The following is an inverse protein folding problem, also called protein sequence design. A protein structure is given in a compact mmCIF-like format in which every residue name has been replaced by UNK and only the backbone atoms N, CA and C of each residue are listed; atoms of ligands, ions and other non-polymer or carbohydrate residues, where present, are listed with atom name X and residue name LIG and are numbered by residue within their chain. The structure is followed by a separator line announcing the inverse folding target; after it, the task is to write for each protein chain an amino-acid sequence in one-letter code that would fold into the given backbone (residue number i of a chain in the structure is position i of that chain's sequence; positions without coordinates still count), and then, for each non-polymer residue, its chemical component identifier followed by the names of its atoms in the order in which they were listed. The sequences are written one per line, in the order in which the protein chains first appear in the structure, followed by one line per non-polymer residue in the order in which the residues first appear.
data_IF_820737099940
#
_entry.id   IF_820737099940
#
_cell.length_a   1.000
_cell.length_b   1.000
_cell.length_c   1.000
_cell.angle_alpha   90.00
_cell.angle_beta   90.00
_cell.angle_gamma   90.00
#
_symmetry.space_group_name_H-M   'P 1'
#
loop_
_entity.id
_entity.type
_entity.pdbx_description
1 polymer ?
#
# COMPACT_ATOMS: atom_id res chain seq x y z
N UNK A 1 -4.41 -15.71 3.15
CA UNK A 1 -5.74 -16.03 2.33
C UNK A 1 -6.06 -14.73 2.07
N UNK A 2 -6.75 -14.08 0.84
CA UNK A 2 -6.88 -12.90 0.89
C UNK A 2 -8.74 -12.71 1.28
N UNK A 3 -9.06 -12.05 2.21
CA UNK A 3 -10.65 -11.61 2.46
C UNK A 3 -10.80 -9.94 1.72
N UNK A 4 -11.87 -10.36 0.73
CA UNK A 4 -12.17 -9.14 0.00
C UNK A 4 -13.65 -8.25 0.98
N UNK A 5 -13.06 -6.76 0.49
CA UNK A 5 -13.77 -6.25 1.22
C UNK A 5 -15.10 -5.26 0.34
N UNK A 6 -16.09 -5.75 0.32
CA UNK A 6 -16.79 -4.35 -0.12
C UNK A 6 -17.36 -3.51 0.19
N UNK A 7 -17.77 -3.26 1.48
CA UNK A 7 -17.73 -2.50 1.71
C UNK A 7 -16.78 -1.08 2.19
N UNK A 8 -15.53 -1.39 1.71
CA UNK A 8 -14.53 -0.14 1.74
C UNK A 8 -14.77 0.68 0.17
N UNK A 9 -14.86 1.62 0.86
CA UNK A 9 -14.69 2.36 -0.08
C UNK A 9 -13.08 3.03 -0.81
N UNK A 10 -12.71 3.01 -2.19
CA UNK A 10 -11.78 2.76 -2.21
C UNK A 10 -11.54 2.79 -3.88
N UNK A 11 -10.21 3.64 -4.46
CA UNK A 11 -10.22 3.74 -5.99
C UNK A 11 -10.20 2.47 -6.26
N UNK A 12 -9.64 0.81 -5.96
CA UNK A 12 -10.11 -0.45 -6.33
C UNK A 12 -10.32 -0.88 -5.19
N UNK A 13 -11.29 -2.37 -5.86
CA UNK A 13 -11.64 -3.79 -4.66
C UNK A 13 -10.46 -3.81 -3.36
N UNK A 14 -10.72 -3.71 -2.38
CA UNK A 14 -9.66 -3.58 -1.23
C UNK A 14 -9.91 -5.28 -0.50
N UNK A 15 -8.72 -5.40 -0.32
CA UNK A 15 -8.88 -7.55 0.19
C UNK A 15 -7.81 -7.04 1.49
N UNK A 16 -8.13 -7.57 2.51
CA UNK A 16 -7.18 -7.67 3.72
C UNK A 16 -6.32 -9.17 3.14
N UNK A 17 -5.22 -9.13 4.86
CA UNK A 17 -5.19 -10.66 4.83
C UNK A 17 -3.82 -10.60 5.86
N UNK A 18 -3.76 -11.92 6.86
CA UNK A 18 -2.50 -11.24 7.95
C UNK A 18 -2.06 -12.70 7.17
N UNK A 19 -0.24 -12.53 8.18
CA UNK A 19 0.57 -13.34 7.64
C UNK A 19 1.41 -13.38 8.57
N UNK A 20 2.13 -14.56 9.18
CA UNK A 20 3.17 -14.50 10.38
C UNK A 20 4.52 -14.45 10.67
N UNK A 21 4.74 -14.18 9.00
CA UNK A 21 6.14 -13.25 8.46
C UNK A 21 5.93 -12.74 7.28
N UNK A 22 7.46 -11.51 6.98
CA UNK A 22 7.06 -11.50 5.61
C UNK A 22 7.51 -12.26 4.44
N UNK A 23 8.43 -13.47 4.36
CA UNK A 23 8.27 -14.12 3.76
C UNK A 23 7.27 -15.71 2.98
N UNK A 24 6.04 -15.71 4.51
CA UNK A 24 4.46 -16.23 4.35
C UNK A 24 4.12 -14.88 3.71
N UNK A 25 4.08 -14.23 3.75
CA UNK A 25 3.36 -12.98 3.02
C UNK A 25 3.07 -13.26 1.48
N UNK A 26 5.07 -13.12 0.93
CA UNK A 26 4.73 -12.95 0.02
C UNK A 26 4.98 -14.37 -1.32
N UNK A 27 4.83 -15.45 -0.46
CA UNK A 27 4.11 -16.53 -0.43
C UNK A 27 2.75 -16.74 -0.69
N UNK A 28 2.42 -16.07 -0.09
CA UNK A 28 1.16 -16.02 -0.50
C UNK A 28 -0.53 -14.89 -1.19
N UNK A 29 0.71 -14.43 -1.52
CA UNK A 29 0.06 -13.05 -2.22
C UNK A 29 -0.25 -13.44 -3.37
N UNK A 30 -1.90 -13.93 -3.47
CA UNK A 30 -2.73 -13.90 -4.68
C UNK A 30 -3.29 -13.20 -5.18
N UNK A 31 -2.92 -11.93 -5.42
CA UNK A 31 -4.17 -10.68 -5.90
C UNK A 31 -4.72 -11.12 -7.15
N UNK A 32 -6.27 -10.90 -7.33
CA UNK A 32 -6.86 -11.14 -8.56
C UNK A 32 -6.70 -10.25 -9.94
N UNK A 33 -5.46 -9.66 -9.62
CA UNK A 33 -5.23 -8.71 -10.89
C UNK A 33 -3.75 -8.83 -10.99
N UNK A 34 -2.75 -8.35 -12.37
CA UNK A 34 -1.34 -8.39 -12.44
C UNK A 34 -0.80 -7.51 -12.02
N UNK A 35 -1.08 -6.22 -11.29
CA UNK A 35 -0.72 -5.48 -10.59
C UNK A 35 -1.65 -4.67 -9.63
N UNK A 36 -0.80 -4.87 -8.39
CA UNK A 36 -2.12 -4.01 -6.95
C UNK A 36 -1.16 -2.78 -6.35
N UNK A 37 -1.82 -2.49 -5.66
CA UNK A 37 -1.34 -1.12 -4.67
C UNK A 37 -1.58 -2.13 -3.41
N UNK A 38 -0.01 -2.37 -2.73
CA UNK A 38 0.63 -2.95 -1.20
C UNK A 38 0.51 -1.66 -0.37
N UNK A 39 -0.45 -2.25 0.86
CA UNK A 39 -0.26 -1.71 1.99
C UNK A 39 0.13 -2.55 2.86
N UNK A 40 1.36 -2.61 3.80
CA UNK A 40 2.17 -3.44 4.40
C UNK A 40 2.13 -2.54 5.69
N UNK A 41 1.44 -3.43 7.12
CA UNK A 41 1.86 -3.04 8.23
C UNK A 41 2.56 -4.56 8.85
N UNK A 42 3.95 -3.94 9.09
CA UNK A 42 4.72 -4.96 10.23
C UNK A 42 5.91 -3.77 11.25
N UNK A 43 6.30 -4.79 12.07
CA UNK A 43 7.34 -4.74 12.52
C UNK A 43 8.59 -5.35 12.02
N UNK A 44 9.30 -4.36 11.54
CA UNK A 44 10.91 -4.98 10.44
C UNK A 44 11.68 -4.20 11.55
N UNK A 45 11.89 -3.68 12.65
CA UNK A 45 13.09 -3.40 13.63
C UNK A 45 14.22 -4.06 13.58
N UNK A 46 13.69 -5.45 13.60
CA UNK A 46 14.85 -6.55 13.87
C UNK A 46 15.36 -7.11 12.41
N UNK A 47 14.58 -6.95 11.20
CA UNK A 47 15.17 -7.46 9.90
C UNK A 47 16.73 -6.65 9.60
N UNK A 48 17.51 -7.91 8.80
CA UNK A 48 18.40 -7.05 7.83
C UNK A 48 18.26 -6.05 6.83
N UNK A 49 18.64 -5.23 6.29
CA UNK A 49 18.09 -4.25 4.78
C UNK A 49 18.83 -4.83 3.90
N UNK A 50 19.68 -6.12 3.57
CA UNK A 50 19.63 -7.36 3.00
C UNK A 50 18.63 -8.18 3.14
N UNK A 51 17.44 -8.35 4.05
CA UNK A 51 16.68 -9.23 4.21
C UNK A 51 15.39 -8.64 3.27
N UNK A 52 15.18 -6.92 4.06
CA UNK A 52 13.77 -6.42 3.43
C UNK A 52 14.47 -6.19 1.93
N UNK A 53 15.40 -5.90 1.16
CA UNK A 53 15.67 -5.79 0.02
C UNK A 53 15.17 -7.12 -0.87
N UNK A 54 16.09 -8.06 -0.23
CA UNK A 54 15.45 -9.50 -0.93
C UNK A 54 13.84 -9.71 -1.20
N UNK A 55 13.36 -9.25 0.20
CA UNK A 55 11.64 -9.44 0.28
C UNK A 55 11.02 -8.54 -0.71
N UNK A 56 11.93 -7.32 -1.12
CA UNK A 56 11.21 -6.24 -1.83
C UNK A 56 11.01 -6.63 -2.77
N UNK A 57 12.28 -7.30 -3.82
CA UNK A 57 12.10 -7.41 -4.86
C UNK A 57 11.00 -8.70 -5.07
N UNK A 58 11.24 -9.41 -4.44
CA UNK A 58 10.19 -10.77 -4.38
C UNK A 58 8.63 -10.54 -4.70
N UNK A 59 8.43 -9.32 -3.85
CA UNK A 59 7.39 -9.07 -3.58
C UNK A 59 6.52 -7.71 -4.97
N UNK A 60 7.68 -7.12 -5.20
CA UNK A 60 7.80 -6.55 -6.79
C UNK A 60 7.08 -7.73 -7.84
N UNK A 61 8.02 -8.78 -7.83
CA UNK A 61 7.65 -9.44 -8.74
C UNK A 61 6.77 -10.96 -8.93
N UNK A 62 5.51 -9.65 -7.73
CA UNK A 62 4.17 -10.25 -7.61
C UNK A 62 3.43 -9.46 -8.35
N UNK A 63 3.74 -8.10 -8.80
CA UNK A 63 2.74 -7.21 -9.26
C UNK A 63 2.71 -6.33 -8.04
N UNK A 64 3.29 -5.57 -7.48
CA UNK A 64 3.05 -4.73 -7.00
C UNK A 64 3.63 -3.51 -7.07
N UNK A 65 2.39 -2.44 -7.72
CA UNK A 65 2.47 -1.24 -8.57
C UNK A 65 2.85 0.06 -7.99
N UNK A 66 2.49 -0.38 -6.26
CA UNK A 66 2.36 1.01 -5.34
C UNK A 66 2.58 0.26 -4.10
N UNK A 67 3.95 1.22 -2.74
CA UNK A 67 3.64 0.43 -1.80
C UNK A 67 3.92 1.36 -0.66
N UNK A 68 2.97 1.02 0.51
CA UNK A 68 2.44 1.92 1.57
C UNK A 68 3.03 1.19 2.49
N UNK A 69 4.36 1.16 3.29
CA UNK A 69 4.84 0.77 4.43
C UNK A 69 4.05 1.24 5.76
N UNK A 70 3.96 0.70 7.20
CA UNK A 70 3.45 1.34 8.24
C UNK A 70 4.32 0.21 9.04
N UNK A 71 4.57 0.89 10.24
CA UNK A 71 4.86 0.19 11.93
C UNK A 71 6.13 0.45 11.94
N UNK A 72 6.82 -0.59 13.20
CA UNK A 72 8.27 -0.17 13.61
C UNK A 72 9.31 -0.46 12.46
N UNK A 73 9.83 0.63 12.40
CA UNK A 73 11.25 0.58 11.03
C UNK A 73 10.47 0.79 9.56
N UNK A 74 9.56 0.78 9.61
CA UNK A 74 8.52 0.96 8.00
C UNK A 74 9.10 2.04 7.04
N UNK A 75 10.20 2.98 7.25
CA UNK A 75 10.69 3.36 6.48
C UNK A 75 12.18 2.74 5.86
N UNK A 76 12.71 2.19 6.66
CA UNK A 76 13.26 0.71 6.67
C UNK A 76 12.72 -0.50 5.31
N UNK A 77 12.03 -0.28 4.84
CA UNK A 77 11.31 -1.15 3.97
C UNK A 77 10.53 -0.37 3.24
N UNK A 78 10.39 0.55 2.87
CA UNK A 78 9.94 1.69 1.93
C UNK A 78 10.99 2.01 1.16
N UNK A 79 12.52 2.47 2.01
CA UNK A 79 14.10 2.33 0.95
C UNK A 79 14.22 1.28 -0.19
N UNK A 80 13.71 0.43 0.70
CA UNK A 80 14.46 -1.06 0.44
C UNK A 80 13.26 -1.73 -1.22
N UNK A 81 11.85 -1.11 -0.81
CA UNK A 81 10.99 -0.85 -2.31
C UNK A 81 11.95 -0.21 -3.22
N UNK A 82 12.41 1.00 -2.95
CA UNK A 82 12.86 2.42 -3.73
C UNK A 82 14.38 1.17 -4.69
N UNK A 83 14.72 0.79 -3.79
CA UNK A 83 16.42 0.39 -4.20
C UNK A 83 15.86 -0.75 -5.07
N UNK A 84 14.63 -1.49 -5.04
CA UNK A 84 14.63 -2.79 -5.21
C UNK A 84 13.71 -2.29 -7.06
N UNK A 85 13.28 -1.62 -6.83
CA UNK A 85 12.64 -1.14 -8.05
C UNK A 85 13.56 -0.42 -9.15
N UNK A 86 13.95 0.52 -8.61
CA UNK A 86 15.49 0.79 -9.49
C UNK A 86 15.91 -0.26 -9.91
N UNK A 87 16.75 -0.96 -9.18
CA UNK A 87 17.54 -2.35 -9.88
C UNK A 87 16.30 -2.94 -10.90
N UNK A 88 14.93 -2.62 -11.06
CA UNK A 88 14.11 -3.47 -12.10
C UNK A 88 13.89 -2.24 -12.89
N UNK A 89 14.10 -1.16 -13.24
CA UNK A 89 14.27 -0.29 -14.09
C UNK A 89 14.36 -0.68 -15.43
N UNK A 90 13.96 -0.48 -16.46
CA UNK A 90 13.97 -1.52 -17.89
C UNK A 90 14.32 0.10 -18.92
N UNK A 91 14.57 -0.48 -19.98
CA UNK A 91 14.83 0.99 -20.48
C UNK A 91 13.19 1.53 -21.06
N UNK A 92 11.96 0.77 -21.22
CA UNK A 92 10.86 1.73 -21.50
C UNK A 92 10.42 2.49 -20.05
N UNK A 93 10.58 2.12 -19.42
CA UNK A 93 10.18 2.94 -17.80
C UNK A 93 11.46 4.23 -17.68
N UNK A 94 12.51 3.61 -18.09
CA UNK A 94 13.65 5.12 -17.99
C UNK A 94 13.25 6.17 -19.22
N UNK A 95 12.68 5.55 -20.45
CA UNK A 95 12.75 6.45 -21.19
C UNK A 95 11.29 7.06 -21.01
N UNK A 96 10.11 6.73 -20.78
CA UNK A 96 9.41 7.60 -20.01
C UNK A 96 8.85 8.52 -19.21
N UNK A 97 9.96 8.64 -18.27
CA UNK A 97 10.84 9.57 -17.45
C UNK A 97 9.36 9.51 -15.71
N UNK A 98 8.36 8.92 -16.05
CA UNK A 98 7.02 8.44 -15.30
C UNK A 98 6.95 7.53 -15.01
N UNK A 99 7.02 7.04 -15.41
CA UNK A 99 6.42 5.13 -14.82
C UNK A 99 7.74 4.81 -13.65
N UNK A 100 7.53 4.74 -12.57
CA UNK A 100 7.89 4.65 -10.87
C UNK A 100 7.22 3.73 -10.69
N UNK A 101 7.85 2.81 -9.70
CA UNK A 101 7.03 2.11 -8.55
C UNK A 101 7.26 3.42 -7.18
N UNK A 102 5.52 4.10 -6.77
CA UNK A 102 6.12 4.66 -6.04
C UNK A 102 5.67 4.08 -4.58
N UNK A 103 6.52 4.16 -3.64
CA UNK A 103 6.69 3.78 -2.15
C UNK A 103 6.17 5.20 -1.13
N UNK A 104 5.18 4.81 -0.17
CA UNK A 104 5.28 5.67 1.03
C UNK A 104 5.74 5.13 2.56
N UNK A 105 6.15 5.67 3.28
CA UNK A 105 6.41 5.12 4.41
C UNK A 105 5.32 6.31 5.72
N UNK A 106 4.59 5.57 6.52
CA UNK A 106 4.23 6.27 7.51
C UNK A 106 3.64 5.54 8.91
N UNK A 107 5.34 6.19 8.94
CA UNK A 107 5.79 5.80 10.58
C UNK A 107 4.93 6.87 11.69
N UNK A 108 4.72 7.74 11.01
CA UNK A 108 3.89 8.86 12.04
C UNK A 108 2.22 8.82 12.43
N UNK A 109 2.13 7.99 11.45
CA UNK A 109 0.12 8.00 11.41
C UNK A 109 -0.02 6.78 12.09
N UNK A 110 -1.40 6.87 12.89
CA UNK A 110 -2.26 5.79 13.20
C UNK A 110 -2.18 4.72 12.12
N UNK A 111 -2.31 3.78 12.38
CA UNK A 111 -3.37 2.42 11.48
C UNK A 111 -4.14 2.56 10.57
N UNK A 112 -5.17 3.59 10.99
CA UNK A 112 -6.21 3.94 10.26
C UNK A 112 -6.01 5.15 9.45
N UNK A 113 -4.77 6.17 9.11
CA UNK A 113 -4.81 6.67 8.72
C UNK A 113 -3.82 6.49 7.40
N UNK A 114 -2.81 5.42 7.48
CA UNK A 114 -2.03 4.95 6.82
C UNK A 114 -2.80 3.87 5.15
N UNK A 115 -3.62 3.23 6.28
CA UNK A 115 -4.63 2.04 5.39
C UNK A 115 -5.61 3.34 4.51
N UNK A 116 -6.06 4.33 5.52
CA UNK A 116 -6.56 5.49 4.34
C UNK A 116 -6.05 5.73 3.44
N UNK A 117 -4.80 6.24 3.37
CA UNK A 117 -3.97 6.34 2.26
C UNK A 117 -3.75 5.77 1.20
N UNK A 118 -3.44 4.69 1.72
CA UNK A 118 -3.32 3.31 0.72
C UNK A 118 -4.69 2.82 0.12
N UNK A 119 -6.15 3.11 0.21
CA UNK A 119 -6.94 3.07 -0.11
C UNK A 119 -7.69 4.55 -0.89
N UNK A 120 -7.28 5.35 -0.85
CA UNK A 120 -7.93 6.96 -1.27
C UNK A 120 -6.47 7.45 -1.97
N UNK A 121 -5.51 7.46 -2.23
CA UNK A 121 -4.65 8.41 -2.65
C UNK A 121 -3.44 7.32 -2.71
N UNK A 122 -3.18 6.54 -2.78
CA UNK A 122 -1.89 5.34 -3.62
C UNK A 122 -2.18 5.21 -5.09
N UNK A 123 -1.92 5.98 -5.85
CA UNK A 123 -2.63 5.62 -7.12
C UNK A 123 -0.95 5.11 -8.24
N UNK A 124 -0.85 4.12 -8.54
CA UNK A 124 -0.11 4.02 -9.49
C UNK A 124 0.69 4.91 -10.36
N UNK A 125 1.81 4.96 -11.12
CA UNK A 125 2.28 6.16 -11.82
C UNK A 125 2.30 5.21 -13.31
N UNK A 126 1.90 5.94 -14.00
CA UNK A 126 2.42 5.66 -15.63
C UNK A 126 2.00 4.32 -16.27
N UNK A 127 2.90 3.62 -17.07
CA UNK A 127 2.31 1.98 -17.19
C UNK A 127 2.23 1.26 -16.11
N UNK A 128 2.18 1.66 -14.78
CA UNK A 128 1.91 0.82 -13.68
C UNK A 128 0.40 0.94 -13.75
N UNK A 129 -0.13 2.25 -14.31
CA UNK A 129 -1.47 2.19 -14.05
C UNK A 129 -2.74 1.17 -14.67
N UNK A 130 -2.08 0.91 -15.77
CA UNK A 130 -2.80 -0.23 -16.56
C UNK A 130 -2.56 -1.82 -15.89
N UNK A 131 -3.53 -2.07 -15.55
CA UNK A 131 -3.81 -3.70 -15.16
C UNK A 131 -3.68 -4.12 -13.35
N UNK A 132 -3.62 -2.31 -12.72
CA UNK A 132 -3.88 -2.10 -11.54
C UNK A 132 -5.20 -2.27 -11.15
N UNK A 133 -6.09 -3.13 -10.57
CA UNK A 133 -7.23 -3.50 -10.18
C UNK A 133 -7.51 -3.49 -8.90
N UNK A 134 -6.35 -3.73 -7.94
CA UNK A 134 -6.54 -4.37 -6.57
C UNK A 134 -6.04 -2.87 -5.38
N UNK A 135 -6.23 -3.55 -4.01
CA UNK A 135 -5.41 -3.06 -3.12
C UNK A 135 -5.32 -4.25 -2.49
N UNK A 136 -4.39 -4.55 -1.98
CA UNK A 136 -4.27 -5.64 -0.89
C UNK A 136 -3.41 -5.19 0.33
N UNK A 137 -4.41 -4.75 1.00
CA UNK A 137 -3.93 -4.80 2.93
C UNK A 137 -3.50 -5.66 3.78
N UNK A 138 -1.97 -5.94 3.97
CA UNK A 138 -1.48 -7.43 4.86
C UNK A 138 -0.67 -6.27 5.95
N UNK A 139 -0.65 -7.76 6.90
CA UNK A 139 -0.66 -7.45 8.13
C UNK A 139 0.00 -8.46 8.59
N UNK A 140 1.41 -8.21 9.02
CA UNK A 140 2.10 -9.12 9.58
C UNK A 140 2.64 -9.44 11.13
N UNK A 141 2.75 -10.51 11.77
CA UNK A 141 2.62 -10.72 13.04
C UNK A 141 1.93 -9.83 13.90
N UNK A 142 1.36 -9.16 13.37
CA UNK A 142 0.59 -7.91 14.37
C UNK A 142 -1.26 -8.34 14.41
N UNK A 143 -1.93 -9.45 14.99
CA UNK A 143 -2.85 -9.67 14.88
C UNK A 143 -3.62 -8.59 16.04
N UNK A 144 -3.63 -7.69 16.63
CA UNK A 144 -4.76 -6.64 17.21
C UNK A 144 -4.24 -5.50 15.99
N UNK A 145 -3.91 -5.29 15.20
CA UNK A 145 -3.68 -4.21 13.66
C UNK A 145 -4.38 -4.60 12.65
N UNK A 146 -4.34 -6.03 12.78
CA UNK A 146 -4.52 -7.07 11.98
C UNK A 146 -6.21 -7.15 12.21
N UNK A 147 -7.09 -6.91 13.42
CA UNK A 147 -8.45 -6.65 13.56
C UNK A 147 -8.71 -5.06 13.72
N UNK A 148 -8.32 -4.59 14.16
CA UNK A 148 -8.52 -2.84 13.80
C UNK A 148 -8.64 -2.42 12.23
N UNK A 149 -7.86 -3.21 11.23
CA UNK A 149 -8.24 -3.07 9.87
C UNK A 149 -9.37 -3.31 9.37
N UNK A 150 -9.62 -5.17 9.80
CA UNK A 150 -10.88 -5.30 9.20
C UNK A 150 -12.29 -4.72 10.03
N UNK A 151 -11.88 -3.91 10.89
CA UNK A 151 -13.06 -3.57 11.78
C UNK A 151 -12.86 -1.89 10.73
N UNK A 152 -11.81 -1.70 10.40
CA UNK A 152 -11.78 0.06 9.95
C UNK A 152 -12.54 -0.18 7.78
N UNK A 153 -12.00 -1.48 7.52
CA UNK A 153 -12.25 -1.91 6.23
C UNK A 153 -14.08 -2.00 6.06
N UNK A 154 -14.44 -2.51 7.32
CA UNK A 154 -16.02 -3.58 6.91
C UNK A 154 -16.90 -1.97 7.80
N UNK A 155 -16.39 -0.85 8.57
CA UNK A 155 -16.71 0.04 8.12
C UNK A 155 -17.32 1.41 7.55
N UNK A 156 -16.92 0.48 6.64
CA UNK A 156 -16.86 1.42 5.08
C UNK A 156 -15.80 2.59 4.86
N UNK A 157 -14.98 2.24 5.92
CA UNK A 157 -13.52 3.23 5.27
C UNK A 157 -13.73 4.37 4.88
N UNK A 158 -14.17 5.85 5.65
CA UNK A 158 -14.53 6.93 4.90
C UNK A 158 -13.69 7.52 3.86
N UNK A 159 -14.29 7.72 2.86
CA UNK A 159 -13.85 8.90 1.59
C UNK A 159 -13.74 10.35 2.18
N UNK A 160 -12.49 11.28 2.56
CA UNK A 160 -12.51 12.67 2.74
C UNK A 160 -12.69 12.57 1.55
N UNK A 161 -13.88 13.02 1.14
CA UNK A 161 -14.34 14.25 0.10
C UNK A 161 -13.72 15.20 0.63
N UNK A 162 -12.80 15.68 -0.41
CA UNK A 162 -12.18 17.02 -0.19
C UNK A 162 -13.22 18.16 -0.38
N UNK A 163 -13.45 18.32 0.72
CA UNK A 163 -14.72 19.94 0.65
C UNK A 163 -14.26 20.73 0.08
N UNK A 164 -14.58 21.11 -1.08
CA UNK A 164 -14.78 22.66 -1.87
C UNK A 164 -15.63 23.18 -0.90
N UNK A 165 -14.85 23.71 0.32
CA UNK A 165 -15.56 24.38 1.21
C UNK A 165 -15.51 25.63 0.88
N UNK A 166 -16.81 25.69 -0.45
CA UNK A 166 -17.45 27.41 -1.10
C UNK A 166 -17.15 27.90 -0.14
N UNK A 167 -16.37 28.85 0.14
CA UNK A 167 -16.48 30.09 0.85
C UNK A 167 -17.58 30.57 0.97
N UNK A 168 -19.17 30.74 1.27
CA UNK A 168 -19.94 31.35 1.31
C UNK A 168 -19.72 33.11 1.25
N UNK A 169 -18.89 33.87 0.23
CA UNK A 169 -19.11 34.82 0.35
C UNK A 169 -20.31 35.26 1.20
N UNK A 170 -19.70 36.26 2.35
CA UNK A 170 -21.00 36.41 3.03
C UNK A 170 -21.34 38.24 2.59
N UNK A 171 -22.04 38.20 1.84
CA UNK A 171 -22.37 39.02 1.64
C UNK A 171 -23.78 39.82 3.05
N UNK A 172 -22.86 41.14 3.31
CA UNK A 172 -23.62 42.21 4.45
C UNK A 172 -23.00 42.05 5.46
N UNK A 173 -22.21 43.70 5.39
CA UNK A 173 -23.52 45.11 5.34
C UNK A 173 -22.05 46.33 5.00
#
# INVERSE_FOLDING_TARGET
MLTHHPAARSTFPAYSTIATSLDALVEELRPPSPRFVLFVAADVSAQSDAALAAWAGRALDRGVAYACCWGPGCGRLETAFDLAAIDRETEVTRNDGVSVVVTTAHERDSLREAAWFALNAAYPAGVFEEGTDAIVLAVVGMPAEHRELVEYLESGAPIYRRGITTLAADERS
#
